data_IF_340271552910
#
_entry.id   IF_340271552910
#
_cell.length_a   1.000
_cell.length_b   1.000
_cell.length_c   1.000
_cell.angle_alpha   90.00
_cell.angle_beta   90.00
_cell.angle_gamma   90.00
#
_symmetry.space_group_name_H-M   'P 1'
#
loop_
_entity.id
_entity.type
_entity.pdbx_description
1 polymer ?
#
# COMPACT_ATOMS: atom_id res chain seq x y z
N UNK A 1 -10.49 10.21 -16.35
CA UNK A 1 -9.76 9.61 -14.80
C UNK A 1 -10.27 7.95 -15.59
N UNK A 2 -9.48 6.69 -15.50
CA UNK A 2 -9.10 5.49 -15.65
C UNK A 2 -9.71 5.11 -14.84
N UNK A 3 -10.17 3.67 -14.76
CA UNK A 3 -10.45 3.34 -13.30
C UNK A 3 -8.72 2.50 -13.06
N UNK A 4 -8.34 2.63 -11.92
CA UNK A 4 -7.09 2.98 -11.27
C UNK A 4 -7.10 1.19 -10.34
N UNK A 5 -7.62 0.49 -10.28
CA UNK A 5 -7.75 -0.78 -9.80
C UNK A 5 -7.72 -1.97 -11.22
N UNK A 6 -7.10 -2.61 -11.57
CA UNK A 6 -7.54 -3.75 -12.64
C UNK A 6 -8.00 -5.19 -12.49
N UNK A 7 -7.96 -6.46 -12.53
CA UNK A 7 -8.48 -7.37 -11.93
C UNK A 7 -7.36 -8.01 -10.53
N UNK A 8 -6.61 -7.35 -10.24
CA UNK A 8 -5.36 -7.58 -9.50
C UNK A 8 -4.61 -6.78 -8.64
N UNK A 9 -5.41 -5.69 -8.35
CA UNK A 9 -4.93 -4.03 -7.94
C UNK A 9 -4.46 -3.28 -9.05
N UNK A 10 -3.51 -2.23 -8.55
CA UNK A 10 -3.16 -1.37 -8.92
C UNK A 10 -1.28 -1.79 -9.64
N UNK A 11 -1.40 -1.90 -10.78
CA UNK A 11 -0.24 -1.80 -11.53
C UNK A 11 -0.04 -0.91 -12.59
N UNK A 12 1.42 -0.87 -12.86
CA UNK A 12 2.15 0.12 -13.98
C UNK A 12 3.27 -0.09 -13.88
N UNK A 13 3.85 0.68 -14.86
CA UNK A 13 5.51 0.73 -14.81
C UNK A 13 6.20 1.81 -13.45
N UNK A 14 6.83 1.47 -12.50
CA UNK A 14 7.25 2.04 -11.25
C UNK A 14 7.85 3.62 -11.57
N UNK A 15 7.81 4.56 -11.04
CA UNK A 15 7.91 5.68 -10.88
C UNK A 15 7.12 6.41 -12.24
N UNK A 16 6.43 5.89 -13.08
CA UNK A 16 6.17 6.52 -14.17
C UNK A 16 4.63 6.52 -14.37
N UNK A 17 3.86 5.25 -14.11
CA UNK A 17 2.39 4.98 -14.44
C UNK A 17 2.38 4.56 -12.54
N UNK A 18 2.63 3.63 -12.06
CA UNK A 18 2.74 3.37 -10.57
C UNK A 18 3.92 4.46 -9.99
N UNK A 19 3.67 5.50 -9.42
CA UNK A 19 4.47 6.84 -9.09
C UNK A 19 3.85 6.63 -6.90
N UNK A 20 5.12 7.43 -6.25
CA UNK A 20 4.84 7.71 -5.25
C UNK A 20 3.67 7.96 -4.67
N UNK A 21 3.65 9.28 -5.12
CA UNK A 21 2.18 9.64 -4.87
C UNK A 21 0.97 8.78 -4.80
N UNK A 22 1.09 8.19 -6.00
CA UNK A 22 -0.26 7.58 -6.02
C UNK A 22 -0.26 6.02 -5.14
N UNK A 23 1.27 5.76 -4.94
CA UNK A 23 1.11 4.58 -3.91
C UNK A 23 1.02 5.33 -2.31
N UNK A 24 0.92 6.41 -1.84
CA UNK A 24 0.54 7.12 -0.80
C UNK A 24 -0.55 7.62 -1.09
N UNK A 25 -1.32 7.35 -2.07
CA UNK A 25 -3.00 8.32 -2.20
C UNK A 25 -3.22 6.49 -2.04
N UNK A 26 -3.27 5.74 -2.06
CA UNK A 26 -3.28 4.11 -1.79
C UNK A 26 -3.88 4.05 -0.55
N UNK A 27 -2.28 4.12 0.12
CA UNK A 27 -1.83 3.80 1.33
C UNK A 27 -3.24 4.48 2.05
N UNK A 28 -3.35 5.97 2.12
CA UNK A 28 -4.01 7.17 2.56
C UNK A 28 -5.89 6.62 2.51
N UNK A 29 -6.24 6.48 1.27
CA UNK A 29 -7.74 5.89 1.13
C UNK A 29 -7.66 4.91 1.50
N UNK A 30 -7.19 3.72 0.98
CA UNK A 30 -7.40 2.43 1.43
C UNK A 30 -7.48 2.21 3.10
N UNK A 31 -6.28 2.69 3.68
CA UNK A 31 -6.55 3.16 5.40
C UNK A 31 -7.91 3.39 5.40
N UNK A 32 -8.21 4.95 5.36
CA UNK A 32 -9.27 5.69 5.26
C UNK A 32 -10.94 4.14 5.48
N UNK A 33 -10.74 4.25 4.26
CA UNK A 33 -11.98 2.67 3.66
C UNK A 33 -11.99 1.77 4.57
N UNK A 34 -10.78 1.03 5.07
CA UNK A 34 -10.71 -0.01 5.44
C UNK A 34 -10.63 -0.27 7.04
N UNK A 35 -10.93 0.97 7.63
CA UNK A 35 -10.48 1.61 8.89
C UNK A 35 -11.99 1.84 9.50
N UNK A 36 -12.83 2.71 8.79
CA UNK A 36 -14.18 3.21 9.41
C UNK A 36 -14.35 1.96 10.27
N UNK A 37 -14.75 3.33 11.50
CA UNK A 37 -15.53 1.96 12.72
C UNK A 37 -14.48 1.25 13.58
N UNK A 38 -13.35 1.55 13.20
CA UNK A 38 -12.52 0.41 14.31
C UNK A 38 -11.31 1.52 15.08
N UNK A 39 -10.91 1.60 16.62
CA UNK A 39 -10.12 2.16 16.95
C UNK A 39 -8.84 1.95 16.69
N UNK A 40 -7.90 2.52 16.03
CA UNK A 40 -6.11 2.18 15.72
C UNK A 40 -6.21 1.18 15.13
N UNK A 41 -6.68 0.83 13.74
CA UNK A 41 -6.66 -0.43 12.96
C UNK A 41 -5.02 -0.64 12.45
N UNK A 42 -4.89 -1.84 12.41
CA UNK A 42 -3.23 -2.24 11.90
C UNK A 42 -3.28 -2.69 10.61
N UNK A 43 -2.95 -2.52 9.83
CA UNK A 43 -2.41 -2.54 8.18
C UNK A 43 -1.04 -2.95 8.29
N UNK A 44 -0.84 -4.57 7.50
CA UNK A 44 0.40 -5.27 7.24
C UNK A 44 1.07 -4.96 6.06
N UNK A 45 1.96 -4.42 5.89
CA UNK A 45 1.96 -4.27 4.51
C UNK A 45 3.60 -5.15 4.05
N UNK A 46 3.64 -6.03 2.95
CA UNK A 46 4.62 -6.86 2.50
C UNK A 46 5.18 -6.18 1.10
N UNK A 47 6.11 -6.60 0.10
CA UNK A 47 6.87 -6.38 -0.74
C UNK A 47 7.01 -7.73 -1.13
N UNK A 48 7.95 -7.82 -2.77
CA UNK A 48 8.58 -8.74 -3.33
C UNK A 48 9.92 -7.96 -3.26
N UNK A 49 10.84 -9.11 -4.08
CA UNK A 49 12.06 -8.51 -4.24
C UNK A 49 12.71 -7.25 -4.95
N UNK A 50 11.73 -6.56 -6.02
CA UNK A 50 12.07 -5.49 -6.90
C UNK A 50 12.79 -4.16 -6.16
N UNK A 51 13.12 -3.47 -7.41
CA UNK A 51 14.51 -2.10 -6.28
C UNK A 51 13.57 -0.92 -6.23
N UNK A 52 11.85 -1.15 -6.66
CA UNK A 52 10.97 0.04 -6.73
C UNK A 52 10.67 -0.40 -5.14
N UNK A 53 10.39 -1.46 -4.71
CA UNK A 53 9.77 -1.92 -3.37
C UNK A 53 9.91 -1.12 -2.27
N UNK A 54 10.92 -0.52 -2.10
CA UNK A 54 11.43 0.15 -0.89
C UNK A 54 10.72 1.81 -0.78
N UNK A 55 11.16 2.50 -2.05
CA UNK A 55 10.42 3.62 -2.76
C UNK A 55 8.49 3.31 -2.32
N UNK A 56 7.85 2.49 -3.07
CA UNK A 56 6.64 2.40 -2.53
C UNK A 56 6.21 2.00 -1.77
N UNK A 57 6.54 1.15 -0.63
CA UNK A 57 6.73 0.65 0.35
C UNK A 57 6.52 1.84 1.38
N UNK A 58 7.36 2.75 1.47
CA UNK A 58 7.58 3.71 2.51
C UNK A 58 6.58 4.71 2.24
N UNK A 59 6.32 4.93 0.39
CA UNK A 59 5.05 6.25 0.32
C UNK A 59 3.73 5.31 0.66
N UNK A 60 3.43 4.12 0.46
CA UNK A 60 2.18 3.73 1.06
C UNK A 60 2.35 3.21 2.16
N UNK A 61 3.18 3.43 3.52
CA UNK A 61 3.39 3.24 5.12
C UNK A 61 2.59 5.00 5.29
N UNK A 62 3.41 5.75 4.77
CA UNK A 62 3.27 7.18 4.88
C UNK A 62 1.69 7.61 5.13
N UNK A 63 1.60 7.36 3.68
CA UNK A 63 -0.08 7.41 3.56
C UNK A 63 -1.17 6.73 4.28
N UNK A 64 -0.63 5.55 5.31
CA UNK A 64 -1.57 4.72 6.04
C UNK A 64 -1.69 5.63 7.56
N UNK A 65 -0.51 5.86 7.55
CA UNK A 65 -0.24 6.31 9.10
C UNK A 65 -0.79 8.08 8.90
N UNK A 66 -1.26 8.85 7.95
CA UNK A 66 -1.31 10.08 7.40
C UNK A 66 -2.97 10.08 8.36
N UNK A 67 -3.49 8.85 8.60
CA UNK A 67 -5.15 9.05 8.51
C UNK A 67 -5.11 7.91 9.96
N UNK A 68 -4.01 7.81 10.91
CA UNK A 68 -4.26 7.10 12.36
C UNK A 68 -4.38 5.89 12.42
N UNK A 69 -3.18 5.22 11.32
CA UNK A 69 -3.85 3.29 11.17
C UNK A 69 -2.41 3.45 11.70
N UNK A 70 -2.14 1.83 12.27
CA UNK A 70 -0.60 1.45 12.22
C UNK A 70 -0.73 0.80 11.34
N UNK A 71 0.43 1.34 10.47
CA UNK A 71 1.46 0.36 9.89
C UNK A 71 2.18 -0.77 10.34
N UNK A 72 2.43 -2.00 9.86
CA UNK A 72 3.96 -2.92 10.34
C UNK A 72 4.02 -3.46 8.93
N UNK A 73 5.31 -3.34 9.19
CA UNK A 73 6.06 -3.68 7.43
C UNK A 73 6.74 -5.03 7.87
N UNK A 74 6.43 -5.89 6.73
CA UNK A 74 6.58 -7.39 6.90
C UNK A 74 8.31 -7.59 6.00
N UNK A 75 8.43 -6.35 5.36
CA UNK A 75 9.50 -6.53 4.38
C UNK A 75 9.30 -7.33 3.15
N UNK A 76 10.36 -8.21 2.59
CA UNK A 76 10.49 -9.02 1.80
C UNK A 76 9.68 -9.96 2.29
N UNK A 77 8.51 -10.87 1.50
CA UNK A 77 7.69 -11.60 1.49
C UNK A 77 6.94 -12.16 0.34
N UNK A 78 6.63 -13.11 -0.18
CA UNK A 78 5.50 -14.00 -0.69
C UNK A 78 4.13 -13.53 -1.02
N UNK A 79 3.38 -13.04 -1.81
CA UNK A 79 2.13 -12.72 -1.64
C UNK A 79 1.24 -13.48 -0.58
N UNK A 80 1.53 -14.68 -1.21
CA UNK A 80 0.78 -15.81 -0.15
C UNK A 80 1.25 -15.39 1.68
N UNK A 81 2.13 -15.40 1.75
CA UNK A 81 2.34 -15.27 3.31
C UNK A 81 1.91 -13.98 3.91
N UNK A 82 1.39 -12.64 3.16
CA UNK A 82 1.00 -11.50 3.47
C UNK A 82 -0.69 -12.15 3.76
N UNK A 83 -0.96 -12.86 3.41
CA UNK A 83 -2.41 -13.54 3.22
C UNK A 83 -2.94 -14.03 4.16
N UNK A 84 -2.04 -14.85 5.03
CA UNK A 84 -1.94 -15.84 6.04
C UNK A 84 -1.77 -15.80 7.06
#
# INVERSE_FOLDING_TARGET
MGRIFGTDGVRGIANTELTANLAYGLGRAGAYVLTEGTHKPKILVGKDTRISGDMLEAALVSGILSVGAEAVILDVVPTPAVAH
#
